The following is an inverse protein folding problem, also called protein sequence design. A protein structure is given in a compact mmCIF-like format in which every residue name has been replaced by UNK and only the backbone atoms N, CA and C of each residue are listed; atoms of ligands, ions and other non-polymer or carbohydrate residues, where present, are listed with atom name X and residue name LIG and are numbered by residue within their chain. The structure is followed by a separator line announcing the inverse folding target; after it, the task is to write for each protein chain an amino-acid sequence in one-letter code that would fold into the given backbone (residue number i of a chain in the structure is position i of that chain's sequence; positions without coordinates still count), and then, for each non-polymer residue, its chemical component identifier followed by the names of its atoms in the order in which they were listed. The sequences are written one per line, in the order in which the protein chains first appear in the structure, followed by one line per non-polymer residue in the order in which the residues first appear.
data_IF_063339508747
#
_entry.id   IF_063339508747
#
_cell.length_a   1.000
_cell.length_b   1.000
_cell.length_c   1.000
_cell.angle_alpha   90.00
_cell.angle_beta   90.00
_cell.angle_gamma   90.00
#
_symmetry.space_group_name_H-M   'P 1'
#
loop_
_entity.id
_entity.type
_entity.pdbx_description
1 polymer ?
#
# COMPACT_ATOMS: atom_id res chain seq x y z
N UNK A 1 -44.61 21.57 -17.96
CA UNK A 1 -43.50 20.65 -18.36
C UNK A 1 -42.41 20.98 -16.99
N UNK A 2 -42.38 20.33 -16.42
CA UNK A 2 -41.28 20.77 -15.34
C UNK A 2 -40.00 19.58 -15.74
N UNK A 3 -39.06 20.63 -16.50
CA UNK A 3 -37.95 20.10 -17.06
C UNK A 3 -37.04 19.14 -15.52
N UNK A 4 -36.78 17.81 -16.78
CA UNK A 4 -35.90 16.55 -16.16
C UNK A 4 -34.79 17.43 -15.88
N UNK A 5 -34.34 18.20 -15.19
CA UNK A 5 -32.60 17.97 -14.96
C UNK A 5 -32.09 16.84 -14.66
N UNK A 6 -32.03 16.18 -15.73
CA UNK A 6 -30.85 15.68 -15.64
C UNK A 6 -30.39 15.11 -13.96
N UNK A 7 -31.09 13.83 -13.96
CA UNK A 7 -30.86 13.44 -12.42
C UNK A 7 -29.33 12.56 -13.06
N UNK A 8 -28.40 13.58 -13.02
CA UNK A 8 -27.00 12.50 -13.18
C UNK A 8 -26.33 12.13 -12.01
N UNK A 9 -26.14 11.01 -11.29
CA UNK A 9 -25.94 10.51 -9.95
C UNK A 9 -24.82 10.58 -9.45
N UNK A 10 -24.19 10.93 -10.70
CA UNK A 10 -22.49 11.53 -10.72
C UNK A 10 -22.69 12.80 -10.26
N UNK A 11 -22.98 13.63 -10.08
CA UNK A 11 -23.23 15.14 -10.34
C UNK A 11 -23.85 15.67 -8.55
N UNK A 12 -24.98 14.74 -8.29
CA UNK A 12 -25.64 15.03 -7.21
C UNK A 12 -25.08 14.03 -5.77
N UNK A 13 -24.80 14.29 -4.47
CA UNK A 13 -24.53 13.83 -3.31
C UNK A 13 -25.42 13.09 -2.72
N UNK A 14 -25.12 11.36 -2.30
CA UNK A 14 -25.78 10.38 -2.62
C UNK A 14 -26.95 10.72 -1.17
N UNK A 15 -28.24 10.54 -1.36
CA UNK A 15 -28.57 10.86 0.13
C UNK A 15 -28.68 9.84 1.10
N UNK A 16 -28.76 9.77 2.43
CA UNK A 16 -28.57 9.15 3.41
C UNK A 16 -29.22 7.50 3.48
N UNK A 17 -31.02 7.94 2.90
CA UNK A 17 -30.83 6.55 2.10
C UNK A 17 -30.38 5.72 1.32
N UNK A 18 -29.73 6.65 0.56
CA UNK A 18 -28.74 5.57 -0.98
C UNK A 18 -27.51 5.16 -0.20
N UNK A 19 -27.39 5.68 0.76
CA UNK A 19 -26.03 5.32 1.24
C UNK A 19 -26.04 4.48 2.20
N UNK A 20 -27.42 3.98 2.59
CA UNK A 20 -27.86 2.99 3.77
C UNK A 20 -28.25 1.73 2.87
N UNK A 21 -28.58 2.48 1.23
CA UNK A 21 -29.24 1.44 0.53
C UNK A 21 -27.65 0.42 -0.11
N UNK A 22 -26.80 1.20 -0.07
CA UNK A 22 -25.37 0.78 -0.17
C UNK A 22 -24.28 0.20 0.20
N UNK A 23 -24.47 0.39 1.52
CA UNK A 23 -23.84 -0.40 2.78
C UNK A 23 -24.34 -1.82 2.55
N UNK A 24 -25.71 -1.99 2.43
CA UNK A 24 -26.41 -3.06 2.67
C UNK A 24 -26.71 -3.83 1.22
N UNK A 25 -26.71 -3.29 0.15
CA UNK A 25 -25.96 -4.18 -1.02
C UNK A 25 -24.28 -4.73 -1.35
N UNK A 26 -23.38 -4.12 -0.50
CA UNK A 26 -22.61 -4.42 -0.48
C UNK A 26 -21.69 -5.38 1.01
N UNK A 27 -22.88 -6.04 1.47
CA UNK A 27 -22.58 -7.07 2.53
C UNK A 27 -21.51 -7.77 2.41
N UNK A 28 -21.17 -8.70 1.32
CA UNK A 28 -20.51 -9.45 0.96
C UNK A 28 -19.16 -8.57 0.96
N UNK A 29 -18.86 -7.42 0.67
CA UNK A 29 -17.92 -7.05 0.28
C UNK A 29 -17.70 -6.49 2.14
N UNK A 30 -18.64 -5.94 3.02
CA UNK A 30 -17.92 -6.42 5.17
C UNK A 30 -17.57 -7.23 5.16
N UNK A 31 -18.23 -8.65 4.66
CA UNK A 31 -18.03 -9.41 5.38
C UNK A 31 -16.52 -10.25 4.66
N UNK A 32 -16.34 -9.95 3.46
CA UNK A 32 -14.39 -9.90 2.68
C UNK A 32 -13.64 -9.77 3.54
N UNK A 33 -13.59 -7.70 3.84
CA UNK A 33 -12.81 -7.14 4.72
C UNK A 33 -12.67 -7.64 6.22
N UNK A 34 -14.15 -8.10 7.01
CA UNK A 34 -14.01 -8.86 8.03
C UNK A 34 -13.15 -9.71 7.93
N UNK A 35 -13.39 -10.96 7.24
CA UNK A 35 -12.22 -12.03 7.11
C UNK A 35 -10.56 -11.34 6.21
N UNK A 36 -10.50 -10.16 6.02
CA UNK A 36 -9.46 -10.34 5.79
C UNK A 36 -8.88 -8.34 5.30
N UNK A 37 -8.90 -7.70 6.38
CA UNK A 37 -8.90 -6.79 7.24
C UNK A 37 -7.92 -5.83 5.87
N UNK A 38 -6.93 -6.29 5.81
CA UNK A 38 -6.26 -5.98 4.84
C UNK A 38 -6.39 -5.34 3.56
N UNK A 39 -7.46 -6.00 3.10
CA UNK A 39 -8.22 -6.11 1.58
C UNK A 39 -9.58 -4.36 1.63
N UNK A 40 -9.30 -3.92 2.89
CA UNK A 40 -10.02 -2.55 3.10
C UNK A 40 -9.26 -1.54 2.25
N UNK A 41 -9.94 -0.91 1.51
CA UNK A 41 -9.89 0.41 0.79
C UNK A 41 -10.29 1.19 1.14
N UNK A 42 -9.95 2.72 1.02
CA UNK A 42 -10.36 3.71 1.65
C UNK A 42 -9.54 5.08 0.97
N UNK A 43 -10.15 6.22 0.51
CA UNK A 43 -9.75 7.62 0.15
C UNK A 43 -8.50 7.87 0.90
N UNK A 44 -7.67 8.71 0.36
CA UNK A 44 -7.25 9.18 1.50
C UNK A 44 -7.08 10.87 1.51
N UNK A 45 -7.76 11.75 0.96
CA UNK A 45 -8.60 12.51 1.25
C UNK A 45 -7.38 13.83 1.15
N UNK A 46 -6.10 13.76 0.47
CA UNK A 46 -4.92 14.32 0.77
C UNK A 46 -5.75 16.59 0.31
N UNK A 47 -6.33 16.52 -0.47
CA UNK A 47 -6.54 17.60 -0.90
C UNK A 47 -7.41 18.49 -0.12
N UNK A 48 -8.70 17.61 0.52
CA UNK A 48 -9.53 17.95 1.84
C UNK A 48 -8.79 18.28 3.17
N UNK A 49 -7.59 17.62 3.44
CA UNK A 49 -6.84 17.99 4.35
C UNK A 49 -5.75 19.27 4.05
N UNK A 50 -5.42 19.23 3.06
CA UNK A 50 -5.05 20.74 2.91
C UNK A 50 -5.41 21.80 2.90
N UNK A 51 -7.11 21.83 2.49
CA UNK A 51 -7.97 22.30 2.66
C UNK A 51 -8.33 22.96 4.42
N UNK A 52 -8.63 22.10 4.69
CA UNK A 52 -8.78 22.03 6.22
C UNK A 52 -7.85 22.41 7.13
N UNK A 53 -6.62 22.24 6.86
CA UNK A 53 -5.02 22.93 7.36
C UNK A 53 -5.51 24.28 6.93
N UNK A 54 -5.11 24.39 6.21
CA UNK A 54 -5.24 26.11 5.76
C UNK A 54 -6.43 26.60 6.29
N UNK A 55 -7.60 26.71 6.06
CA UNK A 55 -9.04 26.67 6.80
C UNK A 55 -8.47 26.89 8.44
N UNK A 56 -8.09 25.67 9.15
CA UNK A 56 -7.61 25.97 10.82
C UNK A 56 -6.29 26.87 10.80
N UNK A 57 -5.76 27.10 10.33
CA UNK A 57 -4.62 27.97 10.17
C UNK A 57 -4.85 29.84 10.87
N UNK A 58 -5.71 29.83 9.27
CA UNK A 58 -6.81 31.24 9.24
C UNK A 58 -7.67 31.40 10.53
N UNK A 59 -7.94 30.28 11.47
CA UNK A 59 -8.68 30.31 12.67
C UNK A 59 -7.66 30.74 13.58
N UNK A 60 -6.54 29.94 13.25
CA UNK A 60 -5.44 30.61 14.75
C UNK A 60 -4.77 32.02 15.03
N UNK A 61 -4.18 31.93 13.35
CA UNK A 61 -4.17 33.63 13.27
C UNK A 61 -5.42 34.56 13.79
N UNK A 62 -6.68 34.05 13.52
CA UNK A 62 -7.64 35.63 13.81
C UNK A 62 -8.10 35.07 15.30
N UNK A 63 -7.82 34.29 16.27
CA UNK A 63 -7.83 34.06 17.35
C UNK A 63 -6.68 35.00 18.28
N UNK A 64 -5.73 34.63 17.80
CA UNK A 64 -4.41 35.09 18.33
C UNK A 64 -4.06 36.85 18.17
N UNK A 65 -4.88 37.26 17.17
CA UNK A 65 -4.90 38.96 16.56
C UNK A 65 -6.31 39.25 17.65
N UNK A 66 -6.71 38.49 17.58
CA UNK A 66 -7.78 38.61 19.16
C UNK A 66 -7.50 39.27 20.35
N UNK A 67 -6.58 38.02 20.36
CA UNK A 67 -5.72 37.80 21.68
C UNK A 67 -4.62 39.16 21.92
N UNK A 68 -3.93 39.80 21.07
CA UNK A 68 -2.70 40.53 20.87
C UNK A 68 -3.76 41.88 21.12
N UNK A 69 -4.69 41.85 20.42
CA UNK A 69 -6.15 43.31 20.43
C UNK A 69 -6.12 43.40 22.45
N UNK A 70 -6.45 42.58 22.12
CA UNK A 70 -6.93 42.70 23.83
C UNK A 70 -6.17 42.40 25.25
N UNK A 71 -4.87 41.98 24.86
CA UNK A 71 -3.62 42.66 25.39
C UNK A 71 -2.95 43.96 25.15
N UNK A 72 -3.18 45.00 23.85
CA UNK A 72 -2.82 46.10 23.56
C UNK A 72 -4.06 47.00 24.42
N UNK A 73 -5.27 46.73 24.16
CA UNK A 73 -6.26 47.43 25.05
C UNK A 73 -6.06 47.55 26.42
N UNK A 74 -5.48 46.27 26.90
CA UNK A 74 -6.17 46.36 28.40
C UNK A 74 -4.87 46.52 29.16
N UNK A 75 -3.52 46.90 28.11
CA UNK A 75 -2.24 47.63 28.62
C UNK A 75 -2.49 49.21 28.77
N UNK A 76 -3.30 49.73 28.22
CA UNK A 76 -3.47 51.37 27.69
C UNK A 76 -4.66 51.78 28.68
N UNK A 77 -5.77 50.85 29.16
CA UNK A 77 -6.78 50.86 30.23
C UNK A 77 -6.39 50.82 31.64
N UNK A 78 -6.21 52.14 32.22
CA UNK A 78 -5.81 51.25 33.55
C UNK A 78 -7.13 50.70 34.30
N UNK A 79 -7.79 49.94 33.71
CA UNK A 79 -8.62 48.63 34.68
C UNK A 79 -8.23 47.41 34.07
N UNK A 80 -8.01 46.72 35.20
CA UNK A 80 -7.27 45.74 34.94
C UNK A 80 -8.82 44.26 34.85
N UNK A 81 -8.77 43.93 33.55
CA UNK A 81 -9.62 42.67 33.35
C UNK A 81 -10.04 41.51 33.98
N UNK A 82 -11.46 41.34 34.25
CA UNK A 82 -11.45 40.12 35.00
C UNK A 82 -11.26 38.96 34.88
N UNK A 83 -10.55 37.59 35.20
CA UNK A 83 -10.40 36.32 34.71
C UNK A 83 -11.39 35.62 33.71
N UNK A 84 -12.70 36.30 33.62
CA UNK A 84 -13.70 35.83 32.54
C UNK A 84 -13.37 36.58 31.41
N UNK A 85 -12.61 37.67 31.34
CA UNK A 85 -12.00 38.76 29.95
C UNK A 85 -11.16 37.56 29.13
N UNK A 86 -9.77 37.43 30.38
CA UNK A 86 -8.79 36.57 30.03
C UNK A 86 -9.28 35.08 28.99
N UNK A 87 -10.18 34.40 29.80
CA UNK A 87 -10.84 33.23 29.36
C UNK A 87 -11.28 33.47 27.83
N UNK A 88 -12.39 34.20 27.89
CA UNK A 88 -13.20 34.47 26.75
C UNK A 88 -12.32 34.76 25.14
N UNK A 89 -10.90 35.23 25.50
CA UNK A 89 -9.77 35.36 24.51
C UNK A 89 -8.82 34.36 24.08
N UNK A 90 -8.54 34.26 25.56
CA UNK A 90 -7.52 33.00 25.48
C UNK A 90 -7.81 31.37 25.19
N UNK A 91 -9.19 30.86 25.75
CA UNK A 91 -10.13 29.80 25.09
C UNK A 91 -10.35 29.23 23.96
N UNK A 92 -10.67 30.55 23.29
CA UNK A 92 -10.99 30.12 21.20
C UNK A 92 -9.64 29.82 20.47
N UNK A 93 -8.69 30.33 21.59
CA UNK A 93 -7.20 30.79 20.33
C UNK A 93 -6.46 29.30 21.44
N UNK A 94 -6.78 28.94 22.33
CA UNK A 94 -6.21 27.00 22.79
C UNK A 94 -7.18 25.87 22.23
N UNK A 95 -8.22 26.56 22.03
CA UNK A 95 -9.12 25.47 20.67
C UNK A 95 -8.56 25.39 19.24
N UNK A 96 -8.21 26.66 18.89
CA UNK A 96 -7.93 26.45 17.90
C UNK A 96 -6.68 26.30 17.20
N UNK A 97 -5.62 25.95 18.69
CA UNK A 97 -4.48 25.48 18.20
C UNK A 97 -4.75 23.98 18.13
N UNK A 98 -5.22 23.19 19.57
CA UNK A 98 -5.43 22.14 19.37
C UNK A 98 -6.24 21.04 18.29
N UNK A 99 -7.55 21.65 17.75
CA UNK A 99 -7.95 21.06 16.61
C UNK A 99 -6.81 21.03 15.49
N UNK A 100 -6.23 22.39 15.09
CA UNK A 100 -5.22 22.98 14.16
C UNK A 100 -3.96 21.33 14.26
N UNK A 101 -3.81 21.31 15.44
CA UNK A 101 -2.35 19.83 15.73
C UNK A 101 -3.03 18.22 15.37
N UNK A 102 -4.62 18.43 15.76
CA UNK A 102 -5.23 16.92 15.18
C UNK A 102 -5.64 17.10 14.13
N UNK A 103 -5.56 18.29 13.20
CA UNK A 103 -6.34 17.91 11.48
C UNK A 103 -4.56 17.69 11.26
N UNK A 104 -3.83 18.54 11.47
CA UNK A 104 -1.91 18.68 10.95
C UNK A 104 -1.61 17.04 11.20
N UNK A 105 -2.35 16.36 12.07
CA UNK A 105 -1.71 14.63 12.60
C UNK A 105 -2.85 14.18 11.98
N UNK A 106 -3.84 14.08 11.86
CA UNK A 106 -4.41 13.57 10.68
C UNK A 106 -4.10 13.05 9.74
N UNK A 107 -3.58 14.56 8.72
CA UNK A 107 -3.35 14.82 7.79
C UNK A 107 -1.92 13.50 7.30
N UNK A 108 -1.33 14.02 8.39
CA UNK A 108 0.15 13.63 8.38
C UNK A 108 0.04 11.90 8.58
N UNK A 109 -0.79 11.41 9.08
CA UNK A 109 -0.90 10.16 9.23
C UNK A 109 -1.36 9.66 7.74
N UNK A 110 -2.77 10.46 7.52
CA UNK A 110 -3.29 10.11 5.40
C UNK A 110 -2.06 9.76 4.97
N UNK A 111 -1.53 10.99 4.81
CA UNK A 111 -0.20 10.53 3.40
C UNK A 111 0.73 10.14 3.59
N UNK A 112 0.99 9.15 5.19
CA UNK A 112 1.61 8.14 5.14
C UNK A 112 0.96 6.42 4.99
N UNK A 113 -0.45 6.87 4.47
CA UNK A 113 -0.92 5.59 4.42
C UNK A 113 -0.75 4.72 2.93
N UNK A 114 -0.64 3.45 3.14
CA UNK A 114 0.12 2.91 2.02
C UNK A 114 -0.93 2.98 0.44
N UNK A 115 -0.64 2.69 -0.68
CA UNK A 115 -1.34 2.28 -1.83
C UNK A 115 -2.33 0.84 -1.36
N UNK A 116 -3.14 0.48 -1.56
CA UNK A 116 -3.68 -0.99 -1.67
C UNK A 116 -2.77 -1.61 -2.95
N UNK A 117 -2.92 -3.24 -2.38
CA UNK A 117 -1.94 -3.81 -3.69
C UNK A 117 -3.21 -4.33 -4.62
N UNK A 118 -2.98 -4.31 -5.97
CA UNK A 118 -3.80 -4.74 -6.99
C UNK A 118 -4.61 -6.06 -6.88
N UNK A 119 -3.84 -6.79 -6.09
CA UNK A 119 -4.82 -8.20 -5.49
C UNK A 119 -6.28 -7.56 -5.18
N UNK A 120 -6.06 -6.88 -3.45
CA UNK A 120 -7.56 -6.73 -3.12
C UNK A 120 -8.03 -5.44 -3.58
N UNK A 121 -7.13 -4.38 -4.94
CA UNK A 121 -8.03 -3.73 -5.04
C UNK A 121 -9.34 -4.24 -6.37
N UNK A 122 -8.28 -5.47 -7.03
CA UNK A 122 -9.56 -6.29 -8.13
C UNK A 122 -10.28 -6.68 -7.48
N UNK A 123 -10.62 -7.57 -6.33
CA UNK A 123 -11.45 -8.07 -5.60
C UNK A 123 -12.31 -7.04 -4.56
N UNK A 124 -11.75 -5.10 -4.42
CA UNK A 124 -12.52 -4.78 -4.26
C UNK A 124 -13.45 -3.57 -4.84
N UNK A 125 -12.99 -3.94 -6.48
CA UNK A 125 -13.97 -3.69 -7.53
C UNK A 125 -14.72 -4.53 -7.98
N UNK A 126 -14.71 -6.27 -8.01
CA UNK A 126 -15.54 -6.92 -8.17
C UNK A 126 -16.24 -6.70 -7.16
N UNK A 127 -16.56 -6.90 -6.27
CA UNK A 127 -17.28 -6.82 -5.00
C UNK A 127 -18.06 -5.40 -4.65
N UNK A 128 -17.55 -4.62 -5.48
CA UNK A 128 -18.30 -2.87 -5.69
C UNK A 128 -18.68 -3.04 -7.04
N UNK A 129 -18.65 -4.49 -8.11
CA UNK A 129 -19.31 -3.82 -8.55
C UNK A 129 -19.23 -2.82 -9.75
N UNK A 130 -18.02 -2.29 -9.84
CA UNK A 130 -17.46 -1.23 -10.61
C UNK A 130 -17.96 -1.21 -12.20
N UNK A 131 -17.79 -2.22 -12.93
CA UNK A 131 -18.43 -2.06 -14.26
C UNK A 131 -19.94 -2.07 -14.62
N UNK A 132 -20.48 -1.90 -13.43
CA UNK A 132 -22.17 -2.07 -13.69
C UNK A 132 -22.13 -0.94 -13.51
N UNK A 133 -23.18 -0.15 -14.72
CA UNK A 133 -23.18 1.42 -15.16
C UNK A 133 -24.65 1.97 -13.55
N UNK A 134 -23.73 3.17 -13.49
CA UNK A 134 -24.48 3.62 -12.15
C UNK A 134 -24.29 3.03 -10.62
N UNK A 135 -23.30 2.43 -10.86
CA UNK A 135 -23.58 1.64 -9.62
C UNK A 135 -22.95 2.46 -8.10
N UNK A 136 -23.20 2.51 -7.24
CA UNK A 136 -22.64 3.11 -6.33
C UNK A 136 -21.73 1.84 -5.07
N UNK A 137 -20.79 2.67 -4.34
CA UNK A 137 -19.54 1.56 -3.63
C UNK A 137 -19.98 1.70 -2.23
N UNK A 138 -19.77 0.96 -1.47
CA UNK A 138 -20.05 0.88 0.22
C UNK A 138 -20.13 2.38 0.66
N UNK A 139 -19.16 3.17 0.56
CA UNK A 139 -19.70 4.64 1.42
C UNK A 139 -21.04 5.52 0.57
N UNK A 140 -20.75 4.97 -0.60
CA UNK A 140 -22.72 5.82 -1.09
C UNK A 140 -22.08 6.59 -2.35
N UNK A 141 -20.66 6.69 -2.63
CA UNK A 141 -20.12 7.32 -3.91
C UNK A 141 -20.18 6.76 -5.50
N UNK A 142 -20.13 6.72 -6.23
CA UNK A 142 -19.96 5.98 -7.52
C UNK A 142 -18.89 5.00 -7.57
N UNK A 143 -19.20 4.02 -7.88
CA UNK A 143 -18.00 2.66 -7.20
C UNK A 143 -17.17 2.81 -8.73
N UNK A 144 -17.08 3.50 -9.83
CA UNK A 144 -16.41 4.45 -10.68
C UNK A 144 -14.97 5.13 -10.44
N UNK A 145 -14.71 5.49 -8.86
CA UNK A 145 -14.11 6.44 -8.40
C UNK A 145 -12.59 5.16 -7.99
N UNK A 146 -13.06 4.42 -8.06
CA UNK A 146 -12.36 3.20 -7.80
C UNK A 146 -11.89 2.55 -9.17
N UNK A 147 -11.83 2.75 -10.21
CA UNK A 147 -11.39 2.66 -11.34
C UNK A 147 -11.48 1.29 -11.94
N UNK A 148 -11.60 1.06 -12.96
CA UNK A 148 -12.13 0.19 -13.95
C UNK A 148 -11.45 -1.38 -13.78
N UNK A 149 -11.68 -2.87 -13.60
CA UNK A 149 -10.84 -3.48 -14.08
C UNK A 149 -9.50 -3.43 -15.05
N UNK A 150 -8.13 -4.33 -14.25
CA UNK A 150 -6.74 -3.91 -14.79
C UNK A 150 -6.62 -2.57 -15.04
N UNK A 151 -6.93 -1.58 -14.78
CA UNK A 151 -6.72 -0.35 -14.73
C UNK A 151 -5.40 -0.12 -13.58
N UNK A 152 -4.42 1.38 -13.48
CA UNK A 152 -4.02 1.33 -12.68
C UNK A 152 -4.77 1.87 -11.13
N UNK A 153 -4.21 1.55 -10.14
CA UNK A 153 -4.76 1.68 -8.74
C UNK A 153 -4.80 3.32 -9.07
N UNK A 154 -5.76 4.30 -8.89
CA UNK A 154 -5.85 5.73 -8.41
C UNK A 154 -5.10 6.48 -7.23
N UNK A 155 -4.54 7.27 -7.61
CA UNK A 155 -3.30 7.60 -6.45
C UNK A 155 -4.16 8.09 -5.12
N UNK A 156 -5.60 8.65 -5.33
CA UNK A 156 -5.81 8.77 -3.77
C UNK A 156 -6.50 7.57 -3.07
N UNK A 157 -5.97 6.59 -3.32
CA UNK A 157 -6.56 5.56 -2.46
C UNK A 157 -5.46 5.07 -1.86
N UNK A 158 -6.15 4.21 -0.65
CA UNK A 158 -4.88 3.58 0.56
C UNK A 158 -5.76 2.41 0.70
N UNK A 159 -4.79 1.57 1.08
CA UNK A 159 -5.07 0.32 2.55
C UNK A 159 -4.95 0.41 3.77
N UNK A 160 -5.96 0.07 4.66
CA UNK A 160 -6.12 0.17 6.04
C UNK A 160 -4.67 -0.73 6.85
N UNK A 161 -3.95 -1.66 5.54
CA UNK A 161 -2.86 -2.07 6.37
C UNK A 161 -2.06 -2.15 5.48
N UNK A 162 -0.31 -1.98 5.69
CA UNK A 162 0.21 -2.59 4.87
C UNK A 162 0.20 -3.91 4.47
N UNK A 163 0.42 -3.93 3.22
CA UNK A 163 0.87 -4.84 2.55
C UNK A 163 2.20 -5.31 2.63
N UNK A 164 2.46 -6.31 3.89
CA UNK A 164 3.44 -6.65 4.26
C UNK A 164 4.76 -7.09 3.35
N UNK A 165 5.51 -6.12 3.12
CA UNK A 165 6.26 -6.24 2.69
C UNK A 165 7.08 -5.31 3.67
N UNK A 166 7.84 -5.71 4.85
CA UNK A 166 9.03 -5.27 5.97
C UNK A 166 9.76 -4.04 5.00
N UNK A 167 10.25 -3.27 5.11
CA UNK A 167 11.13 -2.53 4.34
C UNK A 167 12.37 -3.47 3.42
N UNK A 168 12.80 -4.38 4.16
CA UNK A 168 13.95 -5.25 3.85
C UNK A 168 13.38 -6.29 2.19
N UNK A 169 12.08 -6.90 2.72
CA UNK A 169 11.58 -7.18 2.13
C UNK A 169 11.12 -6.61 0.55
N UNK A 170 10.75 -5.41 0.67
CA UNK A 170 10.51 -4.25 -0.39
C UNK A 170 11.97 -3.91 -1.26
N UNK A 171 12.70 -3.67 -0.35
CA UNK A 171 14.83 -3.74 -0.82
C UNK A 171 14.86 -4.83 -1.42
N UNK A 172 14.49 -6.22 -0.93
CA UNK A 172 15.15 -7.37 -1.70
C UNK A 172 14.26 -7.58 -3.18
N UNK A 173 13.04 -6.88 -3.07
CA UNK A 173 12.26 -7.40 -4.31
C UNK A 173 12.71 -5.91 -5.17
N UNK A 174 13.00 -4.86 -4.82
CA UNK A 174 13.77 -3.86 -6.39
C UNK A 174 14.78 -3.68 -6.28
N UNK A 175 15.58 -4.15 -5.55
CA UNK A 175 17.14 -4.02 -5.52
C UNK A 175 17.83 -5.30 -6.13
N UNK A 176 17.70 -6.28 -5.81
CA UNK A 176 17.54 -7.73 -6.22
C UNK A 176 16.61 -8.74 -6.85
N UNK A 177 15.32 -8.56 -6.99
CA UNK A 177 14.89 -10.08 -7.76
C UNK A 177 14.59 -9.35 -8.83
N UNK A 178 14.12 -7.85 -8.84
CA UNK A 178 13.90 -6.74 -9.90
C UNK A 178 15.05 -7.09 -10.96
N UNK A 179 16.01 -6.50 -10.59
CA UNK A 179 16.98 -6.70 -11.92
C UNK A 179 17.59 -7.64 -11.72
N UNK A 180 17.47 -8.88 -11.12
CA UNK A 180 17.90 -10.21 -11.51
C UNK A 180 16.96 -10.48 -12.48
N UNK A 181 15.51 -10.35 -12.38
CA UNK A 181 14.87 -10.67 -13.33
C UNK A 181 14.77 -10.21 -14.68
N UNK A 182 15.37 -8.54 -14.61
CA UNK A 182 15.32 -8.14 -15.60
C UNK A 182 16.50 -8.07 -16.57
N UNK A 183 17.72 -9.34 -15.97
CA UNK A 183 19.03 -9.70 -16.61
C UNK A 183 18.46 -10.90 -16.40
N UNK A 184 18.03 -12.24 -16.05
CA UNK A 184 17.89 -13.38 -16.37
C UNK A 184 16.80 -13.49 -17.21
N UNK A 185 15.48 -12.91 -17.35
CA UNK A 185 14.80 -13.30 -17.86
C UNK A 185 14.67 -12.34 -18.80
N UNK A 186 15.24 -11.53 -19.35
CA UNK A 186 15.30 -10.84 -20.41
C UNK A 186 16.13 -11.81 -21.71
N UNK A 187 17.05 -12.39 -21.46
CA UNK A 187 17.45 -13.31 -22.83
C UNK A 187 16.65 -14.38 -22.79
N UNK A 188 16.06 -14.98 -21.58
CA UNK A 188 14.95 -16.15 -21.98
C UNK A 188 14.00 -15.80 -22.41
N UNK A 189 13.24 -14.86 -22.63
CA UNK A 189 11.99 -14.25 -23.44
C UNK A 189 12.22 -13.62 -24.73
N UNK A 190 13.50 -13.60 -25.10
CA UNK A 190 13.90 -13.42 -25.94
C UNK A 190 14.04 -14.40 -27.24
N UNK A 191 14.48 -15.77 -26.25
CA UNK A 191 15.24 -17.09 -26.93
C UNK A 191 14.11 -17.54 -27.14
N UNK A 192 13.17 -17.45 -26.05
CA UNK A 192 11.37 -18.30 -26.60
C UNK A 192 10.49 -17.43 -27.39
N UNK A 193 11.09 -16.30 -28.28
CA UNK A 193 10.47 -15.74 -28.84
C UNK A 193 10.78 -16.18 -30.25
N UNK A 194 12.13 -16.99 -30.84
CA UNK A 194 12.96 -17.44 -31.22
C UNK A 194 12.85 -18.73 -31.88
N UNK A 195 11.59 -19.25 -31.01
CA UNK A 195 10.92 -21.20 -31.02
C UNK A 195 9.96 -20.65 -31.91
N UNK A 196 10.39 -21.57 -33.21
CA UNK A 196 9.31 -21.25 -33.93
C UNK A 196 7.84 -21.80 -33.71
N UNK A 197 6.50 -21.33 -34.03
CA UNK A 197 5.19 -21.85 -33.50
C UNK A 197 4.57 -23.22 -33.56
N UNK A 198 5.18 -24.15 -34.44
CA UNK A 198 4.93 -25.28 -34.60
C UNK A 198 5.29 -26.62 -34.00
N UNK A 199 6.76 -25.58 -33.05
CA UNK A 199 7.21 -26.95 -32.08
C UNK A 199 6.35 -26.76 -30.89
N UNK A 200 5.23 -25.41 -30.63
CA UNK A 200 4.59 -25.26 -29.19
C UNK A 200 3.54 -26.38 -29.34
N UNK A 201 2.65 -26.51 -30.77
CA UNK A 201 1.34 -27.50 -31.13
C UNK A 201 1.20 -28.69 -30.60
N UNK A 202 2.41 -29.30 -29.94
CA UNK A 202 3.14 -30.47 -29.64
C UNK A 202 2.98 -31.28 -28.28
N UNK A 203 2.86 -29.94 -27.36
CA UNK A 203 3.05 -30.63 -26.18
C UNK A 203 1.24 -30.47 -25.43
N UNK A 204 0.54 -29.95 -26.31
CA UNK A 204 -0.91 -29.76 -25.81
C UNK A 204 -1.85 -30.54 -26.81
N UNK A 205 -1.34 -31.76 -26.36
CA UNK A 205 -2.74 -32.45 -27.24
C UNK A 205 -2.28 -34.19 -26.15
N UNK A 206 -3.33 -34.57 -25.38
CA UNK A 206 -4.79 -34.81 -25.93
C UNK A 206 -5.64 -34.85 -24.63
N UNK A 207 -6.89 -34.68 -24.72
CA UNK A 207 -7.69 -34.97 -24.10
C UNK A 207 -9.16 -33.97 -24.15
N UNK A 208 -10.28 -33.85 -24.85
CA UNK A 208 -11.28 -33.35 -24.55
C UNK A 208 -12.18 -33.66 -25.98
N UNK A 209 -12.14 -34.35 -26.84
CA UNK A 209 -12.87 -34.33 -28.11
C UNK A 209 -14.29 -34.67 -27.71
N UNK A 210 -14.87 -34.63 -26.93
CA UNK A 210 -16.51 -34.96 -26.67
C UNK A 210 -16.68 -34.17 -25.87
N UNK A 211 -17.25 -32.87 -26.46
CA UNK A 211 -18.66 -31.36 -25.81
C UNK A 211 -18.79 -30.78 -27.47
N UNK A 212 -18.96 -31.05 -28.70
CA UNK A 212 -19.39 -29.75 -29.68
C UNK A 212 -21.23 -30.46 -29.77
N UNK A 213 -21.81 -29.98 -29.01
CA UNK A 213 -23.82 -29.71 -29.54
C UNK A 213 -24.03 -28.25 -28.67
N UNK A 214 -23.61 -27.17 -28.76
CA UNK A 214 -24.37 -26.27 -28.59
C UNK A 214 -23.94 -24.84 -29.38
N UNK A 215 -24.94 -24.65 -30.63
CA UNK A 215 -24.31 -23.35 -31.35
C UNK A 215 -24.90 -22.41 -30.59
N UNK A 216 -23.56 -21.33 -30.01
CA UNK A 216 -24.16 -20.08 -29.77
C UNK A 216 -22.86 -19.31 -30.27
N UNK A 217 -23.20 -18.43 -31.30
CA UNK A 217 -22.44 -17.24 -31.95
C UNK A 217 -22.52 -16.21 -31.29
N UNK A 218 -20.84 -15.85 -30.78
CA UNK A 218 -20.72 -14.31 -30.31
C UNK A 218 -18.92 -14.43 -30.19
N UNK A 219 -18.18 -14.40 -30.56
CA UNK A 219 -16.94 -13.01 -30.94
C UNK A 219 -16.23 -13.58 -29.84
N UNK A 220 -15.02 -14.19 -29.79
CA UNK A 220 -13.24 -14.27 -29.55
C UNK A 220 -13.30 -14.05 -27.93
N UNK A 221 -13.61 -15.21 -27.32
CA UNK A 221 -12.84 -15.56 -26.00
C UNK A 221 -11.38 -16.23 -26.41
N UNK A 222 -10.08 -15.82 -25.18
CA UNK A 222 -9.08 -15.94 -25.59
C UNK A 222 -7.80 -15.56 -25.46
N UNK A 223 -7.12 -14.68 -25.27
CA UNK A 223 -5.88 -15.09 -25.04
C UNK A 223 -5.47 -15.40 -23.09
N UNK A 224 -5.84 -16.34 -22.55
CA UNK A 224 -5.97 -17.40 -21.51
C UNK A 224 -3.99 -16.85 -21.12
N UNK A 225 -3.97 -16.01 -20.97
CA UNK A 225 -2.11 -15.73 -20.25
C UNK A 225 -2.15 -16.42 -18.71
N UNK A 226 -2.27 -17.71 -18.33
CA UNK A 226 -2.02 -18.08 -17.48
C UNK A 226 -0.54 -17.48 -16.94
N UNK A 227 -0.46 -16.63 -16.26
CA UNK A 227 0.63 -15.74 -15.76
C UNK A 227 0.76 -17.12 -14.31
N UNK A 228 1.96 -17.80 -14.47
CA UNK A 228 2.32 -18.38 -13.45
C UNK A 228 2.37 -17.73 -12.20
N UNK A 229 1.74 -17.88 -11.74
CA UNK A 229 1.32 -16.79 -10.36
C UNK A 229 2.47 -18.04 -9.12
N UNK A 230 3.62 -17.02 -8.94
CA UNK A 230 4.18 -17.79 -7.89
C UNK A 230 3.76 -17.15 -6.24
N UNK A 231 3.18 -18.28 -5.98
CA UNK A 231 2.28 -18.45 -4.67
C UNK A 231 3.51 -17.68 -3.92
N UNK A 232 2.28 -16.89 -2.82
CA UNK A 232 2.88 -15.86 -1.34
C UNK A 232 3.80 -16.93 -1.02
N UNK A 233 3.70 -18.09 -0.61
CA UNK A 233 3.71 -19.05 0.32
C UNK A 233 5.61 -19.67 -1.06
N UNK A 234 5.55 -20.08 -2.31
CA UNK A 234 6.80 -19.86 -3.15
C UNK A 234 7.57 -18.67 -3.24
N UNK A 235 6.98 -17.62 -2.74
CA UNK A 235 7.82 -15.98 -2.82
C UNK A 235 8.75 -16.44 -1.18
N UNK A 236 7.87 -16.40 -0.36
CA UNK A 236 8.15 -16.59 0.91
C UNK A 236 9.40 -17.93 1.31
N UNK A 237 8.98 -18.93 0.55
CA UNK A 237 9.93 -19.95 0.15
C UNK A 237 11.53 -19.49 -0.38
N UNK A 238 11.29 -18.98 -1.39
CA UNK A 238 12.67 -18.23 -2.30
C UNK A 238 13.07 -17.02 -1.42
N UNK A 239 12.40 -16.59 -0.54
CA UNK A 239 13.46 -15.25 0.19
C UNK A 239 14.19 -16.04 1.56
N UNK A 240 13.20 -17.00 2.06
CA UNK A 240 14.03 -17.78 2.96
C UNK A 240 15.42 -18.68 2.36
N UNK A 241 15.05 -18.98 1.48
CA UNK A 241 15.93 -19.83 0.85
C UNK A 241 17.35 -18.46 0.49
N UNK A 242 16.96 -17.90 -0.04
CA UNK A 242 18.04 -16.87 -0.58
C UNK A 242 18.44 -16.46 1.00
N UNK A 243 18.29 -16.38 1.84
CA UNK A 243 18.63 -16.14 3.08
C UNK A 243 19.70 -17.38 3.75
N UNK A 244 19.42 -18.19 3.59
CA UNK A 244 20.19 -19.20 3.81
C UNK A 244 21.44 -19.47 2.43
N UNK A 245 21.35 -18.97 1.51
CA UNK A 245 22.42 -18.93 0.41
C UNK A 245 23.06 -17.79 0.60
N UNK A 246 22.71 -16.47 1.25
CA UNK A 246 23.67 -15.72 1.53
C UNK A 246 24.00 -16.03 2.81
N UNK A 247 23.49 -16.14 3.99
CA UNK A 247 24.16 -16.62 5.29
C UNK A 247 25.37 -17.74 5.04
N UNK A 248 25.04 -19.02 3.74
CA UNK A 248 26.49 -19.86 3.75
C UNK A 248 27.57 -19.19 2.87
N UNK A 249 26.95 -18.22 2.00
CA UNK A 249 27.85 -17.35 1.52
C UNK A 249 28.87 -16.69 2.49
N UNK A 250 28.09 -15.91 3.42
CA UNK A 250 28.82 -15.27 4.24
C UNK A 250 29.55 -15.87 5.26
N UNK A 251 29.15 -17.50 5.25
CA UNK A 251 30.41 -18.20 6.52
C UNK A 251 31.23 -18.97 5.01
N UNK A 252 31.08 -19.57 3.79
CA UNK A 252 32.11 -19.98 3.16
C UNK A 252 32.98 -18.47 2.77
N UNK A 253 32.79 -17.10 2.44
CA UNK A 253 33.88 -16.27 2.16
C UNK A 253 34.74 -15.96 3.03
N UNK A 254 34.54 -16.07 4.30
CA UNK A 254 35.94 -16.08 5.46
C UNK A 254 36.64 -17.11 5.40
N UNK A 255 35.81 -18.42 5.18
CA UNK A 255 36.86 -19.52 5.15
C UNK A 255 37.89 -19.51 4.02
N UNK A 256 37.22 -19.49 2.86
CA UNK A 256 37.75 -19.29 1.55
C UNK A 256 38.77 -17.99 1.71
N UNK A 257 38.64 -16.82 2.20
CA UNK A 257 39.76 -15.62 2.31
C UNK A 257 40.83 -16.27 3.49
N UNK A 258 40.24 -17.11 4.42
CA UNK A 258 41.37 -17.80 5.47
C UNK A 258 42.22 -18.81 4.93
N UNK A 259 41.95 -19.35 3.69
CA UNK A 259 42.66 -20.37 3.18
C UNK A 259 43.15 -19.50 2.05
N UNK A 260 43.25 -18.82 1.22
CA UNK A 260 43.67 -18.32 0.76
C UNK A 260 45.03 -17.06 1.38
N UNK A 261 44.88 -16.59 2.54
CA UNK A 261 46.04 -15.92 3.34
C UNK A 261 47.12 -16.25 3.48
N UNK A 262 48.26 -17.00 3.37
CA UNK A 262 49.99 -17.42 3.72
C UNK A 262 49.63 -16.70 5.40
N UNK A 263 49.67 -15.66 5.10
CA UNK A 263 50.02 -14.59 6.79
C UNK A 263 49.19 -14.58 7.91
N UNK A 264 49.64 -15.90 8.74
CA UNK A 264 49.02 -15.95 10.09
C UNK A 264 48.42 -14.37 10.81
N UNK A 265 49.33 -13.66 10.83
CA UNK A 265 48.45 -12.47 11.57
C UNK A 265 47.88 -11.26 10.86
N UNK A 266 47.86 -11.42 9.24
CA UNK A 266 47.09 -10.98 8.70
C UNK A 266 45.48 -11.80 8.88
N UNK A 267 45.23 -12.99 8.93
CA UNK A 267 43.97 -13.47 9.43
C UNK A 267 43.56 -13.61 10.62
N UNK A 268 43.97 -12.95 11.87
CA UNK A 268 44.20 -12.72 12.97
C UNK A 268 43.28 -11.59 13.06
N UNK A 269 43.90 -10.54 12.16
CA UNK A 269 43.11 -8.77 11.86
C UNK A 269 42.07 -8.52 11.03
N UNK A 270 41.91 -10.25 10.30
CA UNK A 270 40.74 -9.75 9.42
C UNK A 270 39.44 -10.82 9.90
N UNK A 271 39.98 -10.99 10.92
CA UNK A 271 38.80 -12.85 11.38
C UNK A 271 37.73 -11.73 12.30
N UNK A 272 38.09 -10.63 13.39
CA UNK A 272 37.20 -9.69 13.98
C UNK A 272 36.29 -8.85 12.89
N UNK A 273 36.60 -8.62 11.85
CA UNK A 273 35.76 -7.90 10.90
C UNK A 273 34.74 -8.93 10.47
N UNK A 274 34.51 -9.82 10.07
CA UNK A 274 33.67 -11.21 9.57
C UNK A 274 33.31 -11.77 10.38
N UNK A 275 33.08 -11.09 12.02
CA UNK A 275 32.69 -11.77 13.12
C UNK A 275 31.48 -10.24 13.20
N UNK A 276 32.11 -9.32 12.93
CA UNK A 276 31.58 -7.87 13.57
C UNK A 276 30.27 -8.22 12.23
N UNK A 277 30.84 -8.35 11.14
CA UNK A 277 29.96 -7.74 9.60
C UNK A 277 28.76 -9.37 9.80
N UNK A 278 29.18 -10.31 10.95
CA UNK A 278 27.90 -11.27 10.63
C UNK A 278 26.84 -10.94 11.78
N UNK A 279 27.54 -10.65 13.07
CA UNK A 279 26.85 -10.02 14.18
C UNK A 279 25.72 -8.94 13.95
N UNK A 280 26.23 -7.80 12.79
CA UNK A 280 25.47 -7.21 12.44
C UNK A 280 24.51 -7.16 11.94
N UNK A 281 24.50 -7.99 10.45
CA UNK A 281 23.78 -9.29 9.32
C UNK A 281 22.92 -9.93 10.45
N UNK A 282 23.56 -10.48 11.46
CA UNK A 282 22.34 -10.85 12.88
C UNK A 282 21.36 -9.97 13.21
N UNK A 283 22.10 -8.81 13.52
CA UNK A 283 20.88 -7.89 14.27
C UNK A 283 19.63 -7.06 13.47
N UNK A 284 20.21 -7.24 12.06
CA UNK A 284 19.04 -6.48 11.31
C UNK A 284 18.16 -7.55 10.68
N UNK A 285 18.41 -8.61 11.05
CA UNK A 285 17.12 -9.57 10.46
C UNK A 285 16.03 -9.91 11.65
N UNK A 286 15.06 -9.77 11.33
CA UNK A 286 14.03 -9.52 12.01
C UNK A 286 13.56 -10.87 13.20
N UNK A 287 13.31 -10.94 14.01
CA UNK A 287 13.35 -11.78 15.53
C UNK A 287 12.45 -13.07 14.95
N UNK A 288 11.95 -13.34 14.00
CA UNK A 288 11.26 -14.62 13.67
C UNK A 288 13.06 -15.18 12.82
N UNK A 289 13.88 -14.64 11.92
CA UNK A 289 14.90 -15.52 11.67
C UNK A 289 16.16 -15.52 12.04
N UNK A 290 16.01 -14.55 13.36
CA UNK A 290 17.12 -14.60 14.45
C UNK A 290 17.91 -16.37 14.34
N UNK A 291 16.71 -17.10 14.90
CA UNK A 291 16.80 -18.51 16.06
C UNK A 291 17.75 -19.11 14.74
N UNK A 292 16.93 -18.93 13.56
CA UNK A 292 17.46 -20.22 12.31
C UNK A 292 18.77 -19.39 11.61
N UNK A 293 19.60 -18.12 11.57
CA UNK A 293 20.51 -18.03 11.48
C UNK A 293 21.86 -18.31 12.27
N UNK A 294 21.19 -18.07 13.90
CA UNK A 294 22.23 -18.79 14.89
C UNK A 294 22.70 -20.37 14.47
N UNK A 295 21.29 -21.08 14.01
CA UNK A 295 21.75 -22.57 13.88
C UNK A 295 22.59 -22.74 12.68
N UNK A 296 22.53 -22.18 11.91
CA UNK A 296 23.41 -22.06 11.22
C UNK A 296 25.19 -21.68 10.90
N UNK A 297 25.41 -20.85 12.25
CA UNK A 297 26.64 -20.05 12.77
C UNK A 297 26.98 -20.92 13.99
N UNK A 298 26.07 -21.74 14.58
CA UNK A 298 26.69 -22.71 15.38
C UNK A 298 27.12 -24.01 15.51
#
# INVERSE_FOLDING_TARGET
MMNNLSSNPARNPPSTKDRIMAMRSHDKLFEMIANVPRAAVHERFSKEFQTTIAYMESKVHRCARAYQLFLEENSKAGMSPQEHDYASVMEPLVDALLRFDDVAKAAKRMSSVHPPSKLYMEWYRTYSRVDELNMRAANGEMASMYGQEGKPIPSHLAALHDDGLDPTTRFVLNFVINPLNNHIGWPSKTVLRWIPAYLRGNWIGKNDEEAANSNDDTGNTKAEYSYDFVSVETLRGISRAFVYVLAILLLIAPIAIFNSIENQTQRIVIMPFFCLLIVASAGGMGSETMPVFMMVIA
#
